data_IF_754560598638
#
_entry.id   IF_754560598638
#
_cell.length_a   1.000
_cell.length_b   1.000
_cell.length_c   1.000
_cell.angle_alpha   90.00
_cell.angle_beta   90.00
_cell.angle_gamma   90.00
#
_symmetry.space_group_name_H-M   'P 1'
#
loop_
_entity.id
_entity.type
_entity.pdbx_description
1 polymer ?
#
# COMPACT_ATOMS: atom_id res chain seq x y z
N UNK A 1 6.88 -15.69 -6.92
CA UNK A 1 6.05 -15.41 -6.16
C UNK A 1 5.46 -13.85 -7.10
N UNK A 2 4.95 -12.86 -7.18
CA UNK A 2 4.48 -11.75 -7.96
C UNK A 2 4.23 -10.76 -6.62
N UNK A 3 4.82 -10.70 -5.37
CA UNK A 3 4.25 -9.71 -4.88
C UNK A 3 3.77 -8.33 -5.37
N UNK A 4 4.14 -7.78 -6.39
CA UNK A 4 3.31 -6.83 -6.74
C UNK A 4 1.53 -7.06 -7.16
N UNK A 5 1.50 -8.37 -7.91
CA UNK A 5 0.27 -8.62 -7.95
C UNK A 5 -0.53 -9.06 -6.49
N UNK A 6 0.16 -9.60 -5.84
CA UNK A 6 -0.77 -9.89 -4.65
C UNK A 6 -0.52 -8.67 -3.71
N UNK A 7 0.14 -7.62 -3.83
CA UNK A 7 -0.25 -6.22 -3.34
C UNK A 7 -1.57 -5.49 -4.07
N UNK A 8 -1.35 -5.52 -4.72
CA UNK A 8 -2.59 -5.18 -5.94
C UNK A 8 -3.96 -6.03 -5.56
N UNK A 9 -3.68 -7.15 -5.30
CA UNK A 9 -5.33 -7.90 -4.92
C UNK A 9 -5.21 -7.46 -3.57
N UNK A 10 -4.56 -7.54 -2.50
CA UNK A 10 -5.10 -7.16 -1.35
C UNK A 10 -5.69 -5.26 -1.16
N UNK A 11 -5.04 -4.25 -1.90
CA UNK A 11 -5.30 -2.96 -1.88
C UNK A 11 -6.75 -2.77 -2.55
N UNK A 12 -6.84 -3.51 -3.64
CA UNK A 12 -8.23 -3.80 -4.27
C UNK A 12 -9.22 -4.63 -3.11
N UNK A 13 -8.93 -5.58 -2.83
CA UNK A 13 -9.81 -6.02 -1.69
C UNK A 13 -10.43 -5.43 -0.91
N UNK A 14 -9.44 -4.55 0.20
CA UNK A 14 -9.68 -3.70 1.34
C UNK A 14 -8.73 -2.92 1.67
N UNK A 15 -9.46 -1.61 0.70
CA UNK A 15 -8.35 0.07 0.50
C UNK A 15 -8.85 0.49 1.51
N UNK A 16 -9.81 0.43 2.72
CA UNK A 16 -10.04 1.38 3.81
C UNK A 16 -8.94 0.39 4.87
N UNK A 17 -8.62 -0.80 5.09
CA UNK A 17 -7.71 -1.54 5.74
C UNK A 17 -6.25 -0.30 5.93
N UNK A 18 -5.88 -0.01 7.33
CA UNK A 18 -4.35 0.41 7.33
C UNK A 18 -3.20 -0.13 6.55
N UNK A 19 -3.46 -1.71 6.93
CA UNK A 19 -2.66 -2.23 5.69
C UNK A 19 -2.70 -1.92 4.38
N UNK A 20 -3.54 -1.69 3.56
CA UNK A 20 -3.64 -1.64 2.12
C UNK A 20 -3.22 -0.02 2.07
N UNK A 21 -3.84 0.72 2.81
CA UNK A 21 -2.73 2.18 3.03
C UNK A 21 -1.05 2.23 3.56
N UNK A 22 -0.84 1.01 4.41
CA UNK A 22 0.53 1.45 4.46
C UNK A 22 1.35 1.12 3.12
N UNK A 23 0.87 -0.20 2.69
CA UNK A 23 1.32 -0.69 1.76
C UNK A 23 1.28 0.03 0.35
N UNK A 24 0.33 0.94 0.08
CA UNK A 24 -0.01 1.96 -0.78
C UNK A 24 1.17 3.19 -1.10
N UNK A 25 0.87 3.54 0.32
CA UNK A 25 1.94 4.34 0.93
C UNK A 25 3.43 4.19 0.44
N UNK A 26 4.06 2.67 1.00
CA UNK A 26 5.00 1.99 0.16
C UNK A 26 5.60 2.00 -1.20
N UNK A 27 4.74 2.05 -1.66
CA UNK A 27 4.47 1.88 -3.26
C UNK A 27 4.66 3.38 -3.97
N UNK A 28 3.96 4.35 -3.32
CA UNK A 28 4.32 5.77 -3.30
C UNK A 28 5.86 6.26 -3.60
N UNK A 29 5.89 5.70 -2.40
CA UNK A 29 7.19 6.30 -2.03
C UNK A 29 8.75 5.47 -2.89
N UNK A 30 8.28 4.06 -2.73
CA UNK A 30 9.10 3.60 -4.04
C UNK A 30 9.16 4.11 -5.59
N UNK A 31 8.23 4.54 -6.05
CA UNK A 31 8.03 5.09 -7.55
C UNK A 31 8.99 7.03 -7.65
N UNK A 32 8.32 7.24 -6.31
CA UNK A 32 8.73 8.33 -6.41
C UNK A 32 10.21 9.16 -5.81
N UNK A 33 10.82 7.56 -5.24
CA UNK A 33 12.04 8.10 -4.46
C UNK A 33 11.77 8.73 -3.45
N UNK A 34 10.58 8.82 -2.88
CA UNK A 34 10.20 9.52 -2.18
C UNK A 34 10.54 8.92 0.07
N UNK A 35 10.87 9.79 0.59
CA UNK A 35 10.37 9.20 1.76
C UNK A 35 9.28 8.15 2.50
N UNK A 36 9.65 7.42 3.09
CA UNK A 36 9.07 6.63 4.15
C UNK A 36 8.97 6.07 5.32
N UNK A 37 7.55 5.87 6.42
CA UNK A 37 8.39 6.21 7.75
C UNK A 37 8.17 4.58 7.99
N UNK A 38 9.56 4.26 8.55
CA UNK A 38 9.85 2.78 8.12
C UNK A 38 8.87 1.66 9.61
N UNK A 39 9.08 2.26 10.35
CA UNK A 39 8.01 2.10 11.67
C UNK A 39 7.00 1.86 11.71
N UNK A 40 5.87 2.51 10.61
CA UNK A 40 4.70 2.14 9.76
C UNK A 40 4.48 0.81 9.56
N UNK A 41 5.65 0.08 9.06
CA UNK A 41 5.81 -1.24 8.90
C UNK A 41 5.42 -2.18 9.50
N UNK A 42 5.78 -1.64 11.03
CA UNK A 42 5.58 -2.65 12.25
C UNK A 42 3.97 -2.71 12.60
N UNK A 43 3.20 -1.55 12.36
CA UNK A 43 1.89 -1.57 12.46
C UNK A 43 1.44 -3.11 11.84
N UNK A 44 1.68 -3.66 10.61
CA UNK A 44 1.49 -4.55 9.51
C UNK A 44 1.02 -5.77 10.31
N UNK A 45 0.39 -6.68 10.19
CA UNK A 45 0.49 -7.69 11.00
C UNK A 45 1.61 -8.79 10.04
N UNK A 46 1.68 -10.17 10.26
CA UNK A 46 2.98 -10.73 9.92
C UNK A 46 2.77 -11.23 8.23
N UNK A 47 1.64 -11.58 7.96
CA UNK A 47 1.36 -11.50 6.12
C UNK A 47 1.89 -10.68 5.44
N UNK A 48 1.45 -9.18 5.93
CA UNK A 48 1.59 -7.96 5.08
C UNK A 48 3.10 -7.21 5.16
N UNK A 49 3.25 -7.31 6.84
CA UNK A 49 5.14 -7.33 6.50
C UNK A 49 5.85 -7.98 5.94
N UNK A 50 5.62 -9.58 5.31
CA UNK A 50 6.13 -10.13 4.29
C UNK A 50 5.87 -9.92 3.25
N UNK A 51 4.88 -9.31 2.88
CA UNK A 51 4.42 -8.97 1.54
C UNK A 51 5.25 -7.33 1.46
N UNK A 52 5.18 -6.51 2.55
CA UNK A 52 6.01 -5.73 2.37
C UNK A 52 7.63 -5.80 1.81
N UNK A 53 8.36 -6.82 2.39
CA UNK A 53 9.49 -7.15 2.22
C UNK A 53 9.69 -7.75 0.87
N UNK A 54 8.86 -8.55 0.18
CA UNK A 54 8.72 -8.95 -0.91
C UNK A 54 8.57 -8.38 -2.43
N UNK A 55 7.81 -6.69 -1.61
CA UNK A 55 7.60 -5.87 -2.60
C UNK A 55 9.20 -4.97 -2.95
N UNK A 56 9.89 -4.78 -2.03
CA UNK A 56 10.77 -3.73 -1.72
C UNK A 56 12.19 -4.58 -2.54
N UNK A 57 11.96 -6.06 -2.08
CA UNK A 57 13.07 -7.34 -3.10
C UNK A 57 12.53 -7.09 -4.42
N UNK A 58 11.45 -7.59 -4.95
CA UNK A 58 10.86 -7.32 -6.53
C UNK A 58 10.83 -5.85 -6.98
N UNK A 59 10.92 -4.48 -6.16
CA UNK A 59 11.06 -3.42 -7.04
C UNK A 59 12.45 -3.23 -7.26
N UNK A 60 13.77 -3.39 -6.52
CA UNK A 60 14.57 -3.42 -6.72
C UNK A 60 15.13 -4.15 -8.16
N UNK A 61 14.56 -5.24 -8.24
CA UNK A 61 15.10 -6.53 -9.28
C UNK A 61 14.14 -5.62 -10.45
N UNK A 62 13.05 -4.88 -10.88
CA UNK A 62 12.43 -5.10 -12.09
C UNK A 62 12.38 -3.39 -12.61
N UNK A 63 12.99 -3.37 -13.39
CA UNK A 63 13.37 -1.25 -13.77
C UNK A 63 11.83 -0.99 -15.04
N UNK A 64 11.40 -2.21 -15.43
CA UNK A 64 10.54 -2.82 -16.48
C UNK A 64 8.94 -2.96 -16.94
N UNK A 65 8.77 -3.56 -15.67
CA UNK A 65 7.48 -4.76 -15.06
C UNK A 65 6.21 -3.16 -15.60
N UNK A 66 5.79 -3.61 -16.49
CA UNK A 66 4.12 -2.70 -16.58
C UNK A 66 2.76 -3.04 -15.43
N UNK A 67 3.07 -3.95 -14.41
CA UNK A 67 2.60 -4.37 -13.37
C UNK A 67 2.68 -2.96 -12.28
N UNK A 68 4.32 -2.48 -12.24
CA UNK A 68 4.02 -1.35 -11.39
C UNK A 68 3.15 0.03 -11.58
N UNK A 69 3.15 0.34 -12.92
CA UNK A 69 2.22 1.40 -13.08
C UNK A 69 0.59 1.09 -12.63
N UNK A 70 0.31 -0.10 -13.01
CA UNK A 70 -1.19 -0.10 -12.20
C UNK A 70 -0.98 0.00 -10.61
N UNK A 71 0.08 -0.75 -10.36
CA UNK A 71 -0.49 -0.64 -8.66
C UNK A 71 0.04 0.86 -8.13
N UNK A 72 1.00 1.39 -8.42
CA UNK A 72 1.52 2.99 -8.33
C UNK A 72 -0.04 3.49 -8.52
N UNK A 73 -1.12 3.61 -9.77
CA UNK A 73 -2.00 4.27 -9.64
C UNK A 73 -3.00 3.90 -8.84
N UNK A 74 -3.05 2.82 -8.46
CA UNK A 74 -4.29 2.66 -7.37
C UNK A 74 -3.67 2.55 -6.02
N UNK A 75 -2.07 2.89 -5.84
CA UNK A 75 -1.54 3.36 -4.10
C UNK A 75 -2.23 5.00 -4.56
N UNK A 76 -2.10 5.51 -5.92
CA UNK A 76 -2.28 7.14 -5.97
C UNK A 76 -4.42 7.10 -5.62
N UNK A 77 -4.92 6.34 -6.07
CA UNK A 77 -6.34 6.56 -5.10
C UNK A 77 -6.66 5.94 -4.04
N UNK A 78 -6.06 5.15 -3.08
CA UNK A 78 -6.03 4.82 -1.84
C UNK A 78 -5.38 6.20 -0.77
N UNK A 79 -4.42 6.80 -1.36
CA UNK A 79 -3.91 7.92 -0.66
C UNK A 79 -4.83 8.75 -0.88
N UNK A 80 -5.33 9.16 -2.17
CA UNK A 80 -6.16 10.13 -2.30
C UNK A 80 -7.59 9.99 -1.33
N UNK A 81 -8.27 8.62 -0.50
CA UNK A 81 -9.31 8.30 0.38
C UNK A 81 -9.33 9.15 1.56
N UNK A 82 -10.46 9.93 1.54
CA UNK A 82 -10.78 10.44 2.89
C UNK A 82 -10.77 9.74 3.78
N UNK A 83 -10.23 9.46 5.17
CA UNK A 83 -10.68 9.21 6.04
C UNK A 83 -12.05 8.72 6.50
N UNK A 84 -11.76 7.41 6.63
CA UNK A 84 -13.45 6.76 6.72
C UNK A 84 -13.75 7.92 7.91
N UNK A 85 -15.09 8.53 7.99
CA UNK A 85 -15.69 9.41 8.27
C UNK A 85 -15.93 9.08 9.70
N UNK A 86 -15.63 9.41 10.65
CA UNK A 86 -15.90 8.99 12.36
C UNK A 86 -17.47 9.73 12.11
N UNK A 87 -18.37 9.38 11.68
CA UNK A 87 -19.75 9.62 11.45
C UNK A 87 -20.62 9.13 13.20
N UNK A 88 -20.06 9.96 14.18
CA UNK A 88 -20.55 9.67 15.35
C UNK A 88 -21.98 11.03 15.75
N UNK A 89 -22.99 10.03 15.91
CA UNK A 89 -24.45 10.46 16.47
C UNK A 89 -24.96 11.67 16.36
N UNK A 90 -25.94 11.76 16.41
CA UNK A 90 -26.78 13.36 16.55
C UNK A 90 -26.63 13.37 18.45
N UNK A 91 -26.29 14.51 18.74
CA UNK A 91 -26.67 15.51 19.86
C UNK A 91 -27.52 15.49 20.03
N UNK A 92 -28.20 15.25 21.12
CA UNK A 92 -29.13 15.70 21.83
C UNK A 92 -29.73 17.01 22.16
#
# INVERSE_FOLDING_TARGET
>A
MNAIKQARHFIESDPESDGAKTLAKLVLALESAGSFELGSLYKLDYPRFGLAMDILQEWRLDRYYAGKAKLFDLSMQVDSLPPASVQAAPQV
#
